data_IF_076764968580
#
_entry.id   IF_076764968580
#
_cell.length_a   1.000
_cell.length_b   1.000
_cell.length_c   1.000
_cell.angle_alpha   90.00
_cell.angle_beta   90.00
_cell.angle_gamma   90.00
#
_symmetry.space_group_name_H-M   'P 1'
#
loop_
_entity.id
_entity.type
_entity.pdbx_description
1 polymer ?
#
# COMPACT_ATOMS: atom_id res chain seq x y z
N UNK A 1 22.95 -6.82 -13.09
CA UNK A 1 21.54 -6.72 -12.64
C UNK A 1 20.63 -6.53 -12.50
N UNK A 2 19.73 -6.93 -11.50
CA UNK A 2 18.72 -7.99 -11.20
C UNK A 2 17.76 -7.34 -12.40
N UNK A 3 16.94 -7.89 -12.98
CA UNK A 3 16.06 -7.80 -14.04
C UNK A 3 14.96 -6.93 -13.21
N UNK A 4 14.43 -5.50 -13.55
CA UNK A 4 13.58 -5.13 -13.30
C UNK A 4 11.91 -6.14 -12.97
N UNK A 5 11.48 -6.13 -11.34
CA UNK A 5 10.73 -7.14 -11.38
C UNK A 5 8.96 -6.51 -11.47
N UNK A 6 8.55 -7.28 -11.84
CA UNK A 6 7.20 -5.98 -13.09
C UNK A 6 6.54 -6.73 -12.01
N UNK A 7 5.39 -5.91 -11.22
CA UNK A 7 4.04 -6.32 -10.50
C UNK A 7 3.39 -6.78 -11.35
N UNK A 8 2.59 -7.72 -11.02
CA UNK A 8 1.87 -8.80 -11.50
C UNK A 8 0.17 -8.86 -10.53
N UNK A 9 -0.70 -9.34 -10.73
CA UNK A 9 -1.56 -9.76 -9.34
C UNK A 9 -1.12 -11.06 -9.06
N UNK A 10 -0.84 -11.98 -9.61
CA UNK A 10 -0.21 -13.49 -9.44
C UNK A 10 1.20 -12.99 -8.21
N UNK A 11 2.03 -12.41 -8.82
CA UNK A 11 3.03 -11.98 -7.93
C UNK A 11 2.52 -11.42 -6.52
N UNK A 12 1.40 -10.54 -6.65
CA UNK A 12 1.24 -10.00 -5.64
C UNK A 12 0.08 -11.08 -4.21
N UNK A 13 -0.17 -11.89 -5.15
CA UNK A 13 -1.03 -13.18 -4.59
C UNK A 13 0.15 -14.14 -4.00
N UNK A 14 1.15 -14.51 -4.62
CA UNK A 14 2.25 -15.16 -4.29
C UNK A 14 2.67 -15.03 -2.69
N UNK A 15 3.27 -13.84 -2.67
CA UNK A 15 3.71 -12.55 -1.49
C UNK A 15 2.92 -12.67 -1.17
N UNK A 16 1.80 -11.90 -0.99
CA UNK A 16 1.42 -11.81 -0.19
C UNK A 16 0.14 -12.76 1.03
N UNK A 17 -0.18 -13.84 0.17
CA UNK A 17 -1.24 -14.67 0.46
C UNK A 17 -2.36 -14.42 0.55
N UNK A 18 -3.58 -15.14 0.25
CA UNK A 18 -4.73 -15.21 -0.14
C UNK A 18 -5.47 -14.02 1.14
N UNK A 19 -5.70 -13.99 2.28
CA UNK A 19 -6.19 -13.33 3.34
C UNK A 19 -5.40 -12.19 2.75
N UNK A 20 -4.66 -11.36 2.62
CA UNK A 20 -3.87 -10.06 2.45
C UNK A 20 -3.95 -9.57 1.53
N UNK A 21 -4.31 -10.35 0.45
CA UNK A 21 -5.22 -9.97 -1.03
C UNK A 21 -6.66 -9.92 -1.14
N UNK A 22 -7.31 -10.55 -0.10
CA UNK A 22 -8.47 -10.26 0.06
C UNK A 22 -9.30 -9.09 0.23
N UNK A 23 -8.18 -8.39 1.32
CA UNK A 23 -8.23 -7.35 2.67
C UNK A 23 -7.65 -6.07 1.58
N UNK A 24 -6.59 -5.96 0.49
CA UNK A 24 -5.97 -5.44 -0.20
C UNK A 24 -7.08 -5.19 -1.35
N UNK A 25 -7.52 -5.80 -2.03
CA UNK A 25 -8.88 -5.76 -2.79
C UNK A 25 -10.03 -5.13 -2.41
N UNK A 26 -9.87 -5.22 -1.20
CA UNK A 26 -11.64 -4.38 -0.95
C UNK A 26 -10.69 -2.91 -0.19
N UNK A 27 -9.72 -2.23 -0.08
CA UNK A 27 -9.51 -1.17 0.24
C UNK A 27 -9.19 -0.67 -1.18
N UNK A 28 -8.48 -1.32 -2.75
CA UNK A 28 -8.20 -0.58 -3.45
C UNK A 28 -9.69 -0.48 -4.23
N UNK A 29 -10.76 -1.79 -4.22
CA UNK A 29 -11.88 -1.24 -4.58
C UNK A 29 -12.50 -0.10 -4.28
N UNK A 30 -12.41 -0.20 -2.60
CA UNK A 30 -12.98 1.40 -2.14
C UNK A 30 -12.29 2.85 -1.84
N UNK A 31 -11.24 2.44 -3.17
CA UNK A 31 -10.66 3.73 -3.61
C UNK A 31 -9.91 4.44 -2.33
N UNK A 32 -9.58 3.49 -1.52
CA UNK A 32 -9.02 3.95 0.02
C UNK A 32 -7.08 4.12 -0.61
N UNK A 33 -6.66 4.01 -1.43
CA UNK A 33 -5.74 4.58 -1.92
C UNK A 33 -5.24 5.61 -2.56
N UNK A 34 -4.64 7.12 -1.76
CA UNK A 34 -4.73 8.45 -2.19
C UNK A 34 -3.53 8.57 -3.30
N UNK A 35 -2.84 7.53 -2.92
CA UNK A 35 -1.33 7.79 -3.86
C UNK A 35 -0.50 6.39 -4.12
N UNK A 36 -0.04 6.20 -5.17
CA UNK A 36 0.57 4.99 -5.80
C UNK A 36 1.37 5.18 -7.24
N UNK A 37 2.87 4.52 -6.39
CA UNK A 37 4.04 4.85 -7.78
C UNK A 37 4.59 3.74 -7.55
N UNK A 38 4.93 2.77 -8.47
CA UNK A 38 5.95 2.16 -8.53
C UNK A 38 7.44 2.28 -9.10
N UNK A 39 8.34 2.48 -8.83
CA UNK A 39 9.83 2.75 -9.71
C UNK A 39 10.92 2.44 -8.92
N UNK A 40 12.03 2.35 -10.34
CA UNK A 40 12.96 1.17 -9.89
C UNK A 40 13.18 0.41 -8.52
N UNK A 41 12.25 -0.79 -8.36
CA UNK A 41 12.13 -1.49 -7.63
C UNK A 41 11.30 -0.70 -6.21
N UNK A 42 11.03 -0.02 -6.09
CA UNK A 42 10.51 0.57 -4.42
C UNK A 42 9.12 1.28 -4.75
N UNK A 43 8.46 0.48 -4.09
CA UNK A 43 6.69 0.92 -4.10
C UNK A 43 6.45 1.46 -2.92
N UNK A 44 5.86 2.89 -3.46
CA UNK A 44 5.69 4.21 -2.59
C UNK A 44 4.10 4.14 -2.38
N UNK A 45 3.28 4.54 -1.42
CA UNK A 45 2.09 5.37 -1.01
C UNK A 45 1.33 5.81 -0.14
N UNK A 46 -0.10 5.84 0.04
CA UNK A 46 -0.54 6.32 0.96
C UNK A 46 -1.78 5.90 1.33
N UNK A 47 -2.23 5.15 1.59
CA UNK A 47 -3.60 4.38 1.53
C UNK A 47 -4.27 4.59 3.34
N UNK A 48 -5.53 5.14 3.38
CA UNK A 48 -6.52 4.95 4.04
C UNK A 48 -6.82 3.67 4.68
N UNK A 49 -6.36 3.76 6.17
CA UNK A 49 -7.04 2.31 6.58
C UNK A 49 -7.16 2.45 7.96
N UNK A 50 -8.49 1.61 8.82
CA UNK A 50 -8.98 1.86 9.91
C UNK A 50 -8.54 3.93 10.44
N UNK A 51 -9.32 4.55 9.61
CA UNK A 51 -9.74 5.97 9.95
C UNK A 51 -8.28 6.61 9.81
N UNK A 52 -7.23 6.14 9.66
CA UNK A 52 -5.93 6.97 9.57
C UNK A 52 -5.63 6.60 8.40
N UNK A 53 -4.10 7.37 7.78
CA UNK A 53 -3.44 7.70 6.31
C UNK A 53 -2.15 6.77 6.94
N UNK A 54 -2.18 5.28 6.18
CA UNK A 54 -0.77 4.71 6.43
C UNK A 54 0.16 4.92 5.26
N UNK A 55 1.16 5.44 5.77
CA UNK A 55 2.58 5.55 4.56
C UNK A 55 3.19 4.19 4.51
N UNK A 56 2.90 3.94 2.90
CA UNK A 56 3.12 2.26 2.81
C UNK A 56 4.86 2.82 1.71
N UNK A 57 5.71 2.15 2.06
CA UNK A 57 6.93 1.89 1.09
C UNK A 57 7.57 0.78 1.61
N UNK A 58 8.25 -0.16 0.11
CA UNK A 58 8.33 -1.28 -0.27
C UNK A 58 9.20 -1.07 -1.09
N UNK A 59 10.27 -1.82 -0.47
CA UNK A 59 11.81 -2.79 -1.36
C UNK A 59 11.76 -3.73 -2.39
N UNK A 60 11.42 -3.84 -3.36
CA UNK A 60 11.49 -5.05 -4.28
C UNK A 60 12.45 -5.42 -4.41
N UNK A 61 13.43 -6.02 -4.29
CA UNK A 61 14.99 -6.68 -4.31
C UNK A 61 14.45 -7.71 -5.64
N UNK A 62 14.01 -8.76 -5.10
CA UNK A 62 13.43 -9.53 -6.12
C UNK A 62 12.21 -10.37 -5.96
N UNK A 63 11.84 -11.13 -6.97
CA UNK A 63 10.27 -11.66 -6.96
C UNK A 63 9.96 -12.39 -5.27
N UNK A 64 10.85 -12.79 -4.85
CA UNK A 64 10.67 -13.66 -3.30
C UNK A 64 11.39 -12.45 -2.16
N UNK A 65 12.07 -11.28 -2.58
CA UNK A 65 12.42 -10.38 -1.77
C UNK A 65 12.15 -9.11 -1.53
N UNK A 66 10.77 -9.28 -0.60
CA UNK A 66 10.14 -7.83 -0.47
C UNK A 66 10.33 -7.31 1.23
N UNK A 67 11.45 -5.98 1.43
CA UNK A 67 11.07 -5.18 2.31
C UNK A 67 9.94 -4.26 2.42
N UNK A 68 9.44 -4.61 3.71
CA UNK A 68 8.17 -3.47 3.93
C UNK A 68 8.44 -2.63 5.51
N UNK A 69 8.46 -1.44 4.78
CA UNK A 69 8.34 -0.43 5.52
C UNK A 69 7.23 0.31 5.88
N UNK A 70 5.60 -0.58 5.56
CA UNK A 70 4.62 0.01 6.03
C UNK A 70 4.58 0.58 7.51
N UNK A 71 3.69 1.70 7.67
CA UNK A 71 3.43 1.87 9.15
C UNK A 71 2.25 1.29 10.19
N UNK A 72 1.99 0.05 9.52
CA UNK A 72 0.97 -0.67 9.98
C UNK A 72 1.80 -1.66 11.14
N UNK A 73 0.93 -2.10 12.07
CA UNK A 73 1.00 -3.06 13.18
C UNK A 73 2.00 -4.54 12.67
N UNK A 74 1.04 -4.57 11.53
CA UNK A 74 1.44 -6.34 10.76
C UNK A 74 3.22 -5.95 10.00
N UNK A 75 3.24 -5.25 9.31
CA UNK A 75 4.69 -4.64 8.76
C UNK A 75 5.97 -4.60 9.70
N UNK A 76 5.51 -3.94 11.15
CA UNK A 76 6.26 -3.46 12.18
C UNK A 76 6.93 -4.95 12.74
N UNK A 77 5.44 -5.78 12.98
CA UNK A 77 5.75 -6.90 13.91
C UNK A 77 6.91 -8.02 13.34
N UNK A 78 6.23 -8.05 11.87
CA UNK A 78 6.42 -9.43 11.52
C UNK A 78 7.24 -9.26 9.72
N UNK A 79 7.68 -7.71 9.55
CA UNK A 79 8.13 -7.20 8.36
C UNK A 79 7.35 -8.13 6.96
N UNK A 80 6.39 -8.16 7.52
CA UNK A 80 5.64 -9.43 6.33
C UNK A 80 4.78 -8.44 5.34
N UNK A 81 4.47 -8.92 4.08
CA UNK A 81 3.87 -7.77 2.77
C UNK A 81 2.29 -7.65 3.67
N UNK A 82 1.76 -6.95 3.74
CA UNK A 82 0.44 -6.25 4.79
C UNK A 82 -0.25 -6.26 2.87
N UNK A 83 -1.79 -6.20 3.64
CA UNK A 83 -2.70 -5.76 2.67
C UNK A 83 -2.29 -4.33 2.33
N UNK A 84 -2.12 -3.24 2.97
CA UNK A 84 -1.69 -2.15 2.86
C UNK A 84 -0.41 -1.59 1.30
N UNK A 85 0.12 -2.45 1.53
CA UNK A 85 1.45 -2.71 0.53
C UNK A 85 0.87 -3.35 -1.11
N UNK A 86 -0.20 -4.48 -0.54
CA UNK A 86 -0.84 -5.27 -1.61
C UNK A 86 -1.62 -3.80 -2.45
N UNK A 87 -2.50 -3.27 -1.64
CA UNK A 87 -3.19 -2.25 -1.63
C UNK A 87 -2.89 -1.32 -3.18
N UNK A 88 -1.52 -0.33 -2.78
CA UNK A 88 -0.78 0.79 -3.68
C UNK A 88 -0.25 -0.90 -4.46
N UNK A 89 0.04 -1.50 -4.66
CA UNK A 89 0.21 -2.30 -6.18
C UNK A 89 -0.56 -2.77 -6.57
N UNK A 90 -1.49 -2.98 -6.82
CA UNK A 90 -3.14 -3.11 -6.89
C UNK A 90 -3.21 -1.78 -7.68
N UNK A 91 -3.15 -0.78 -7.29
CA UNK A 91 -3.31 0.60 -7.50
C UNK A 91 -2.31 1.65 -8.77
N UNK A 92 -1.10 0.67 -8.93
CA UNK A 92 -0.01 0.81 -9.59
C UNK A 92 -0.24 0.22 -10.93
N UNK A 93 -0.91 -1.12 -11.04
CA UNK A 93 -1.15 -1.93 -11.93
C UNK A 93 -2.73 -1.71 -12.79
N UNK A 94 -3.43 -1.77 -11.84
CA UNK A 94 -4.93 -1.52 -12.17
C UNK A 94 -5.86 0.06 -11.16
N UNK A 95 -5.17 0.88 -11.77
CA UNK A 95 -5.68 2.45 -10.59
C UNK A 95 -7.18 2.48 -10.75
N UNK A 96 -7.77 2.25 -9.69
CA UNK A 96 -9.09 2.79 -9.62
C UNK A 96 -9.02 4.34 -8.91
N UNK A 97 -10.53 4.94 -8.97
CA UNK A 97 -10.97 6.13 -8.87
C UNK A 97 -10.61 6.54 -7.11
N UNK A 98 -9.51 7.08 -6.53
CA UNK A 98 -9.40 7.33 -5.06
C UNK A 98 -10.77 8.11 -5.16
N UNK A 99 -11.44 7.46 -3.58
CA UNK A 99 -12.53 8.04 -2.72
C UNK A 99 -11.83 9.96 -2.24
N UNK A 100 -12.81 10.39 -2.25
CA UNK A 100 -12.82 11.81 -1.84
C UNK A 100 -12.27 11.34 -0.26
N UNK A 101 -11.27 12.04 -0.23
CA UNK A 101 -10.69 12.03 1.41
C UNK A 101 -11.89 12.55 2.38
N UNK A 102 -12.09 11.87 3.54
CA UNK A 102 -13.26 13.01 4.14
C UNK A 102 -12.24 14.08 4.77
N UNK A 103 -12.66 15.04 4.27
CA UNK A 103 -12.02 16.47 5.15
C UNK A 103 -11.98 16.41 6.24
N UNK A 104 -11.22 15.59 7.33
CA UNK A 104 -11.26 16.62 8.25
C UNK A 104 -10.46 17.59 8.42
N UNK A 105 -11.36 18.92 8.45
CA UNK A 105 -10.57 20.22 8.20
C UNK A 105 -10.24 19.81 10.35
N UNK A 106 -9.36 19.33 10.74
CA UNK A 106 -8.60 20.10 12.01
C UNK A 106 -8.50 21.84 11.88
N UNK A 107 -9.48 22.31 12.01
CA UNK A 107 -9.50 23.67 12.58
C UNK A 107 -9.02 24.43 13.92
N UNK A 108 -7.34 23.81 14.49
CA UNK A 108 -6.98 24.37 15.36
C UNK A 108 -7.06 25.63 15.85
N UNK A 109 -8.01 26.66 16.08
CA UNK A 109 -8.22 27.91 16.51
C UNK A 109 -7.07 27.95 17.63
N UNK A 110 -6.14 28.87 17.53
CA UNK A 110 -5.54 29.52 18.38
C UNK A 110 -6.26 30.53 18.66
N UNK A 111 -6.37 30.48 20.01
CA UNK A 111 -6.71 31.83 20.74
C UNK A 111 -6.08 32.07 22.11
N UNK A 112 -4.78 32.93 22.15
CA UNK A 112 -4.73 33.73 23.65
C UNK A 112 -5.28 35.11 23.80
#
# INVERSE_FOLDING_TARGET
MPDPVVLTEQLLMDTGGWREMKEARALHAAGAVEEARYANGVLEGLVASQGKMRKVRVEIRTRTWWDNHCSCPIAKRDGAVCAHALAVALQTIDPVKAAPAPVTSAASTSSG
#
